data_IF_743140190243
#
_entry.id   IF_743140190243
#
_cell.length_a   1.000
_cell.length_b   1.000
_cell.length_c   1.000
_cell.angle_alpha   90.00
_cell.angle_beta   90.00
_cell.angle_gamma   90.00
#
_symmetry.space_group_name_H-M   'P 1'
#
loop_
_entity.id
_entity.type
_entity.pdbx_description
1 polymer ?
#
# COMPACT_ATOMS: atom_id res chain seq x y z
N UNK A 1 25.14 11.65 -22.37
CA UNK A 1 23.57 11.95 -21.99
C UNK A 1 24.09 12.34 -20.13
N UNK A 2 24.23 13.24 -19.90
CA UNK A 2 24.47 13.22 -18.50
C UNK A 2 22.63 12.75 -17.88
N UNK A 3 22.86 11.54 -17.25
CA UNK A 3 22.28 11.41 -16.12
C UNK A 3 22.37 11.58 -15.11
N UNK A 4 22.09 13.19 -14.93
CA UNK A 4 22.31 13.53 -12.94
C UNK A 4 21.30 12.68 -12.34
N UNK A 5 22.67 11.86 -11.53
CA UNK A 5 22.48 11.05 -10.53
C UNK A 5 21.86 11.57 -9.44
N UNK A 6 20.94 12.93 -9.46
CA UNK A 6 20.20 13.60 -8.33
C UNK A 6 18.86 13.08 -8.19
N UNK A 7 18.69 12.16 -6.79
CA UNK A 7 17.33 12.02 -6.15
C UNK A 7 17.01 13.06 -5.53
N UNK A 8 17.34 14.18 -5.47
CA UNK A 8 16.72 15.15 -4.90
C UNK A 8 15.48 15.91 -5.12
N UNK A 9 13.87 16.09 -4.78
CA UNK A 9 12.99 16.13 -4.80
C UNK A 9 12.47 17.12 -3.91
N UNK A 10 12.41 18.21 -4.41
CA UNK A 10 11.40 19.45 -4.16
C UNK A 10 10.44 19.57 -4.07
N UNK A 11 9.73 20.13 -3.23
CA UNK A 11 7.89 20.06 -3.13
C UNK A 11 7.76 21.44 -2.75
N UNK A 12 7.26 22.40 -3.11
CA UNK A 12 6.63 23.24 -2.85
C UNK A 12 5.35 23.20 -2.06
N UNK A 13 4.50 23.21 -1.21
CA UNK A 13 3.54 23.03 0.00
C UNK A 13 3.15 24.32 0.63
N UNK A 14 2.13 24.51 0.76
CA UNK A 14 1.54 25.78 1.74
C UNK A 14 2.21 25.75 2.97
N UNK A 15 2.35 26.48 3.68
CA UNK A 15 3.46 27.00 4.87
C UNK A 15 1.90 26.08 5.83
N UNK A 16 1.12 26.53 5.80
CA UNK A 16 0.14 26.09 6.67
C UNK A 16 -0.06 25.06 6.84
N UNK A 17 -0.19 24.26 6.04
CA UNK A 17 -0.12 22.44 5.29
C UNK A 17 1.13 21.99 5.64
N UNK A 18 2.30 22.28 5.36
CA UNK A 18 3.47 21.91 6.51
C UNK A 18 3.46 21.97 7.81
N UNK A 19 2.87 22.88 8.40
CA UNK A 19 2.89 23.08 9.83
C UNK A 19 1.82 21.70 10.30
N UNK A 20 1.29 21.58 9.74
CA UNK A 20 -0.50 20.27 10.24
C UNK A 20 0.28 18.92 9.89
N UNK A 21 1.32 18.81 8.59
CA UNK A 21 1.96 17.67 8.54
C UNK A 21 3.06 17.64 9.33
N UNK A 22 3.89 18.46 9.81
CA UNK A 22 5.37 18.61 11.04
C UNK A 22 4.36 18.43 12.31
N UNK A 23 3.05 18.67 12.29
CA UNK A 23 1.96 18.71 13.81
C UNK A 23 1.44 17.15 13.82
N UNK A 24 1.26 16.05 12.95
CA UNK A 24 0.90 14.65 12.95
C UNK A 24 1.86 14.08 12.74
N UNK A 25 2.97 14.42 12.11
CA UNK A 25 3.89 13.32 12.41
C UNK A 25 4.67 13.37 13.32
N UNK A 26 5.05 14.72 14.06
CA UNK A 26 5.56 14.65 16.03
C UNK A 26 4.40 13.28 16.72
N UNK A 27 2.94 13.46 16.65
CA UNK A 27 2.23 12.73 17.29
C UNK A 27 2.47 11.26 16.56
N UNK A 28 3.05 10.85 15.78
CA UNK A 28 3.20 9.37 15.55
C UNK A 28 5.30 8.98 15.30
N UNK A 29 5.54 10.29 16.13
CA UNK A 29 6.87 10.01 16.50
C UNK A 29 8.07 9.66 15.11
N UNK A 30 7.58 10.13 13.82
CA UNK A 30 7.97 9.85 12.85
C UNK A 30 8.48 10.98 11.87
N UNK A 31 9.56 10.47 10.84
CA UNK A 31 10.01 12.03 10.36
C UNK A 31 9.40 12.30 8.83
N UNK A 32 9.78 13.31 8.52
CA UNK A 32 9.18 14.10 7.42
C UNK A 32 9.31 13.01 5.96
N UNK A 33 10.74 12.73 6.15
CA UNK A 33 11.77 12.07 5.12
C UNK A 33 11.22 10.55 5.27
N UNK A 34 11.09 10.02 6.44
CA UNK A 34 10.55 8.45 6.55
C UNK A 34 9.09 8.42 6.10
N UNK A 35 7.83 8.98 6.51
CA UNK A 35 6.76 8.90 6.10
C UNK A 35 6.35 9.54 4.71
N UNK A 36 7.33 10.25 3.89
CA UNK A 36 7.26 10.49 2.71
C UNK A 36 7.97 9.25 1.57
N UNK A 37 9.07 8.53 2.05
CA UNK A 37 9.78 7.50 1.55
C UNK A 37 8.75 6.32 1.84
N UNK A 38 8.02 6.30 2.94
CA UNK A 38 6.91 5.15 3.03
C UNK A 38 5.77 5.12 2.18
N UNK A 39 4.93 6.66 2.20
CA UNK A 39 4.05 6.41 1.45
C UNK A 39 4.35 6.72 -0.08
N UNK A 40 5.51 7.01 -0.52
CA UNK A 40 5.77 7.28 -1.99
C UNK A 40 6.28 5.46 -2.57
N UNK A 41 6.82 4.55 -1.26
CA UNK A 41 7.20 3.21 -2.17
C UNK A 41 5.75 2.34 -2.03
N UNK A 42 4.75 2.40 -0.87
CA UNK A 42 3.17 2.22 -0.98
C UNK A 42 2.20 2.79 -2.08
N UNK A 43 2.47 4.08 -2.74
CA UNK A 43 1.91 4.82 -4.29
C UNK A 43 2.78 4.00 -5.37
N UNK A 44 3.96 3.44 -5.40
CA UNK A 44 4.48 2.83 -6.26
C UNK A 44 4.49 1.11 -6.47
N UNK A 45 4.06 0.66 -5.23
CA UNK A 45 3.18 -0.91 -4.83
C UNK A 45 2.01 -1.02 -5.53
N UNK A 46 1.12 -0.07 -4.74
CA UNK A 46 -0.54 0.08 -5.22
C UNK A 46 -0.45 0.13 -6.75
N UNK A 47 0.76 1.15 -7.56
CA UNK A 47 0.40 1.19 -9.13
C UNK A 47 0.99 0.24 -9.81
N UNK A 48 1.63 -0.76 -9.25
CA UNK A 48 2.26 -1.90 -9.75
C UNK A 48 1.09 -2.98 -9.73
N UNK A 49 0.51 -2.78 -8.65
CA UNK A 49 -0.66 -3.96 -8.39
C UNK A 49 -1.83 -3.44 -9.10
N UNK A 50 -2.28 -4.68 -10.31
CA UNK A 50 -3.34 -4.54 -10.89
C UNK A 50 -4.67 -4.85 -9.88
N UNK A 51 -5.80 -3.68 -10.51
CA UNK A 51 -6.54 -3.66 -9.53
C UNK A 51 -7.51 -5.03 -9.41
N UNK A 52 -7.41 -5.79 -8.62
CA UNK A 52 -8.47 -7.56 -8.92
C UNK A 52 -9.71 -6.78 -9.10
N UNK A 53 -10.14 -6.62 -10.10
CA UNK A 53 -11.94 -7.09 -10.14
C UNK A 53 -12.42 -8.41 -9.92
N UNK A 54 -12.76 -9.09 -8.72
CA UNK A 54 -13.42 -9.77 -8.20
C UNK A 54 -14.68 -9.66 -8.72
N UNK A 55 -15.03 -10.41 -9.89
CA UNK A 55 -16.41 -10.90 -10.49
C UNK A 55 -16.27 -12.46 -9.94
N UNK A 56 -17.39 -11.88 -9.13
CA UNK A 56 -17.65 -13.43 -8.20
C UNK A 56 -18.45 -14.06 -9.49
N UNK A 57 -18.09 -15.36 -10.18
CA UNK A 57 -18.33 -16.40 -10.53
C UNK A 57 -19.33 -16.85 -10.31
N UNK A 58 -20.93 -16.78 -10.88
CA UNK A 58 -21.97 -17.01 -10.16
C UNK A 58 -21.91 -18.75 -10.20
N UNK A 59 -21.11 -19.73 -11.54
CA UNK A 59 -21.10 -21.12 -11.11
C UNK A 59 -19.89 -21.75 -10.66
N UNK A 60 -19.33 -20.97 -9.83
CA UNK A 60 -17.91 -22.00 -8.93
C UNK A 60 -18.72 -22.56 -8.06
N UNK A 61 -18.91 -24.27 -8.54
CA UNK A 61 -19.25 -25.38 -7.77
C UNK A 61 -17.97 -25.82 -7.57
N UNK A 62 -17.18 -25.22 -6.63
CA UNK A 62 -16.42 -25.72 -5.46
C UNK A 62 -16.79 -26.89 -4.99
N UNK A 63 -16.44 -28.26 -5.17
CA UNK A 63 -16.79 -29.64 -5.23
C UNK A 63 -15.92 -30.23 -3.50
N UNK A 64 -16.45 -29.61 -2.51
CA UNK A 64 -15.79 -29.54 -1.41
C UNK A 64 -15.25 -31.25 -1.44
N UNK A 65 -14.28 -31.79 -1.15
CA UNK A 65 -13.45 -32.86 -0.87
C UNK A 65 -14.07 -34.05 0.61
N UNK A 66 -14.69 -34.63 -0.18
CA UNK A 66 -15.71 -35.36 0.48
C UNK A 66 -15.02 -36.15 2.18
N UNK A 67 -14.68 -34.96 3.26
CA UNK A 67 -13.89 -35.99 4.50
C UNK A 67 -15.10 -37.17 4.74
N UNK A 68 -14.50 -37.94 4.40
CA UNK A 68 -15.54 -39.13 4.91
C UNK A 68 -14.64 -39.59 6.45
N UNK A 69 -15.65 -39.25 7.57
CA UNK A 69 -15.41 -39.54 9.14
C UNK A 69 -16.26 -41.14 8.90
N UNK A 70 -15.16 -42.00 8.86
CA UNK A 70 -15.34 -43.48 9.26
C UNK A 70 -14.63 -43.26 10.60
N UNK A 71 -15.56 -43.36 11.44
CA UNK A 71 -15.65 -44.19 12.78
C UNK A 71 -16.58 -44.14 13.76
N UNK A 72 -16.95 -45.31 13.99
CA UNK A 72 -17.72 -45.65 15.12
C UNK A 72 -18.71 -45.97 15.26
N UNK A 73 -19.26 -47.53 15.11
CA UNK A 73 -20.08 -48.35 16.09
C UNK A 73 -19.76 -49.81 16.25
#
# INVERSE_FOLDING_TARGET
MPKGSSGRIVIDVDPEFKTEIYAALAAQDCTMKEWFLNHAKRLCEDYQQPTLSLVADPEASYNAPNRSTARNA
#
